data_IF_531973220466
#
_entry.id   IF_531973220466
#
_cell.length_a   1.000
_cell.length_b   1.000
_cell.length_c   1.000
_cell.angle_alpha   90.00
_cell.angle_beta   90.00
_cell.angle_gamma   90.00
#
_symmetry.space_group_name_H-M   'P 1'
#
loop_
_entity.id
_entity.type
_entity.pdbx_description
1 polymer ?
#
# COMPACT_ATOMS: atom_id res chain seq x y z
N UNK A 1 3.44 2.16 -13.82
CA UNK A 1 2.67 0.51 -13.96
C UNK A 1 2.13 0.04 -12.70
N UNK A 2 2.94 -0.66 -11.64
CA UNK A 2 2.70 -1.06 -10.33
C UNK A 2 1.76 0.27 -9.28
N UNK A 3 2.44 1.48 -9.09
CA UNK A 3 1.38 2.23 -8.86
C UNK A 3 0.28 2.45 -9.65
N UNK A 4 -0.47 2.55 -10.65
CA UNK A 4 -1.95 2.43 -11.59
C UNK A 4 -2.26 1.17 -10.94
N UNK A 5 -1.45 -0.09 -10.92
CA UNK A 5 -2.36 -1.98 -10.32
C UNK A 5 -2.93 -1.34 -9.12
N UNK A 6 -1.82 -0.55 -8.49
CA UNK A 6 -2.46 -0.47 -6.50
C UNK A 6 -3.96 0.43 -6.36
N UNK A 7 -3.85 1.68 -7.50
CA UNK A 7 -4.88 2.33 -7.50
C UNK A 7 -6.10 1.53 -8.34
N UNK A 8 -5.80 0.76 -9.45
CA UNK A 8 -7.07 0.13 -9.94
C UNK A 8 -7.38 -0.98 -8.66
N UNK A 9 -6.45 -1.20 -8.06
CA UNK A 9 -7.02 -2.55 -6.92
C UNK A 9 -7.68 -2.05 -6.13
N UNK A 10 -7.47 -0.79 -5.51
CA UNK A 10 -8.55 -0.23 -4.70
C UNK A 10 -9.38 0.40 -5.10
N UNK A 11 -9.50 1.20 -6.47
CA UNK A 11 -11.14 1.55 -6.41
C UNK A 11 -11.41 0.16 -7.02
N UNK A 12 -11.62 -0.71 -7.06
CA UNK A 12 -12.12 -2.21 -7.60
C UNK A 12 -12.82 -2.67 -6.68
N UNK A 13 -11.66 -2.43 -5.40
CA UNK A 13 -12.40 -3.07 -3.52
C UNK A 13 -13.19 -1.82 -3.04
N UNK A 14 -13.39 -0.75 -3.71
CA UNK A 14 -14.36 0.70 -2.84
C UNK A 14 -13.62 0.68 -2.03
N UNK A 15 -12.08 1.04 -1.44
CA UNK A 15 -11.29 1.33 -0.49
C UNK A 15 -10.68 2.81 -1.08
N UNK A 16 -11.10 2.75 -1.75
CA UNK A 16 -11.05 4.36 -2.05
C UNK A 16 -12.37 4.77 -3.17
N UNK A 17 -12.49 6.16 -2.95
CA UNK A 17 -13.40 7.25 -3.92
C UNK A 17 -13.00 7.19 -5.40
N UNK A 18 -13.90 7.03 -6.33
CA UNK A 18 -13.82 7.28 -7.49
C UNK A 18 -13.15 8.67 -7.62
N UNK A 19 -12.09 9.16 -8.86
CA UNK A 19 -11.65 9.97 -9.07
C UNK A 19 -10.51 10.83 -8.00
N UNK A 20 -10.39 10.31 -7.01
CA UNK A 20 -9.46 10.25 -5.38
C UNK A 20 -8.59 9.42 -5.79
N UNK A 21 -6.98 10.32 -6.25
CA UNK A 21 -5.66 9.50 -6.39
C UNK A 21 -5.25 9.40 -4.92
N UNK A 22 -5.27 8.18 -4.99
CA UNK A 22 -4.20 7.12 -4.05
C UNK A 22 -2.69 7.38 -3.48
N UNK A 23 -1.81 8.27 -4.56
CA UNK A 23 -0.86 8.68 -4.40
C UNK A 23 -1.07 10.40 -4.30
N UNK A 24 -0.73 10.96 -3.32
CA UNK A 24 -0.69 11.95 -3.20
C UNK A 24 -0.09 12.88 -2.29
N UNK A 25 -0.67 14.18 -2.20
CA UNK A 25 0.18 14.85 -0.83
C UNK A 25 -0.39 14.28 0.52
N UNK A 26 -1.91 13.80 -0.04
CA UNK A 26 -2.31 13.95 1.66
C UNK A 26 -2.99 12.95 1.55
N UNK A 27 -2.14 11.61 1.37
CA UNK A 27 -3.02 10.12 2.01
C UNK A 27 -3.69 9.94 2.39
N UNK A 28 -4.45 8.84 2.01
CA UNK A 28 -5.82 8.39 3.06
C UNK A 28 -5.07 7.96 4.31
N UNK A 29 -5.93 7.95 5.43
CA UNK A 29 -5.52 7.76 7.01
C UNK A 29 -4.70 6.26 7.08
N UNK A 30 -5.68 4.96 6.15
CA UNK A 30 -5.27 4.04 6.12
C UNK A 30 -4.32 3.53 5.00
N UNK A 31 -3.85 4.55 4.11
CA UNK A 31 -3.41 3.85 3.16
C UNK A 31 -2.07 2.79 3.39
N UNK A 32 -1.32 2.89 4.65
CA UNK A 32 -0.51 1.66 5.12
C UNK A 32 -1.19 0.13 4.77
N UNK A 33 -2.46 0.41 5.74
CA UNK A 33 -3.41 -1.15 5.41
C UNK A 33 -3.79 -1.63 3.93
N UNK A 34 -3.76 -0.14 3.05
CA UNK A 34 -4.22 -0.54 1.92
C UNK A 34 -2.81 -0.92 1.03
N UNK A 35 -1.88 -0.74 1.24
CA UNK A 35 -0.88 -1.06 0.58
C UNK A 35 -0.68 -2.57 1.02
N UNK A 36 -0.72 -3.31 2.32
CA UNK A 36 -0.63 -4.16 2.42
C UNK A 36 -1.66 -5.37 2.27
N UNK A 37 -2.89 -4.81 2.07
CA UNK A 37 -4.06 -5.50 1.44
C UNK A 37 -3.30 -5.73 0.03
N UNK A 38 -2.94 -4.59 -1.12
CA UNK A 38 -2.88 -4.76 -2.39
C UNK A 38 -1.56 -5.85 -2.03
N UNK A 39 -0.42 -5.98 -1.64
CA UNK A 39 0.64 -6.64 -1.24
C UNK A 39 0.06 -8.19 -1.26
N UNK A 40 -0.65 -8.40 -0.07
CA UNK A 40 -1.36 -9.82 0.32
C UNK A 40 -2.08 -9.96 -1.11
N UNK A 41 -2.58 -9.68 -1.62
CA UNK A 41 -3.71 -10.02 -2.84
C UNK A 41 -3.38 -10.35 -3.66
N UNK A 42 -1.74 -10.05 -4.23
CA UNK A 42 -1.21 -9.96 -5.32
C UNK A 42 -0.06 -10.95 -4.90
N UNK A 43 0.30 -11.43 -3.64
CA UNK A 43 1.55 -12.04 -3.24
C UNK A 43 1.68 -13.15 -2.24
N UNK A 44 0.75 -12.94 -1.52
CA UNK A 44 0.37 -13.69 -0.51
C UNK A 44 -0.26 -15.38 -0.80
N UNK A 45 -0.74 -15.98 0.43
CA UNK A 45 -1.16 -17.66 0.05
C UNK A 45 -2.75 -17.12 0.40
N UNK A 46 -2.95 -16.31 1.24
CA UNK A 46 -4.29 -15.92 1.67
C UNK A 46 -4.91 -14.69 1.12
N UNK A 47 -6.36 -14.95 1.22
CA UNK A 47 -6.86 -13.94 0.86
C UNK A 47 -7.10 -13.10 1.79
N UNK A 48 -7.98 -11.80 1.02
CA UNK A 48 -8.24 -10.47 2.10
C UNK A 48 -9.33 -11.30 3.42
N UNK A 49 -10.03 -11.71 3.05
CA UNK A 49 -10.98 -12.45 3.91
C UNK A 49 -10.42 -13.92 4.82
N UNK A 50 -9.27 -13.97 4.80
CA UNK A 50 -8.58 -15.05 5.70
C UNK A 50 -8.53 -16.67 4.69
N UNK A 51 -9.31 -16.33 3.89
CA UNK A 51 -9.09 -17.87 3.10
C UNK A 51 -7.96 -18.34 2.25
N UNK A 52 -7.63 -19.72 2.03
CA UNK A 52 -6.40 -19.58 1.87
C UNK A 52 -6.65 -19.14 -0.06
N UNK A 53 -5.77 -18.71 -0.58
CA UNK A 53 -5.38 -18.71 -2.35
C UNK A 53 -5.74 -20.55 -2.73
N UNK A 54 -6.43 -20.33 -4.12
CA UNK A 54 -6.74 -21.50 -5.09
C UNK A 54 -5.35 -21.94 -5.40
N UNK A 55 -4.92 -22.75 -5.06
CA UNK A 55 -3.76 -23.52 -4.90
C UNK A 55 -3.35 -23.96 -7.26
N UNK A 56 -4.41 -23.63 -8.10
CA UNK A 56 -4.15 -23.20 -9.43
C UNK A 56 -3.84 -21.82 -9.68
N UNK A 57 -3.73 -20.93 -9.39
CA UNK A 57 -3.46 -19.62 -9.38
C UNK A 57 -1.71 -19.28 -8.77
N UNK A 58 -0.55 -18.75 -9.85
CA UNK A 58 0.52 -19.05 -9.85
C UNK A 58 0.55 -17.00 -9.12
N UNK A 59 0.97 -17.68 -7.73
CA UNK A 59 1.00 -16.09 -6.53
C UNK A 59 2.45 -15.52 -7.21
N UNK A 60 2.69 -14.32 -7.35
CA UNK A 60 3.68 -14.03 -7.00
C UNK A 60 4.65 -13.74 -6.32
N UNK A 61 6.10 -13.29 -6.39
CA UNK A 61 6.94 -13.73 -4.98
C UNK A 61 7.04 -12.37 -4.65
N UNK A 62 7.88 -13.14 -3.31
CA UNK A 62 8.43 -11.82 -2.65
C UNK A 62 9.08 -11.28 -3.30
N UNK A 63 10.44 -11.18 -4.02
CA UNK A 63 10.35 -9.92 -4.94
C UNK A 63 9.69 -9.18 -5.56
N UNK A 64 9.08 -10.09 -5.84
CA UNK A 64 7.48 -8.87 -6.88
C UNK A 64 6.98 -8.06 -5.34
N UNK A 65 6.56 -8.58 -4.63
CA UNK A 65 6.22 -7.89 -3.08
C UNK A 65 7.58 -6.62 -2.80
N UNK A 66 8.16 -6.48 -2.65
CA UNK A 66 9.43 -5.76 -2.58
C UNK A 66 9.18 -4.61 -3.68
N UNK A 67 9.23 -5.11 -5.35
CA UNK A 67 9.24 -3.98 -5.95
C UNK A 67 7.73 -3.43 -5.79
N UNK A 68 6.68 -3.85 -5.31
CA UNK A 68 5.60 -3.13 -5.00
C UNK A 68 5.86 -2.12 -4.14
N UNK A 69 6.30 -2.68 -3.00
CA UNK A 69 6.83 -1.67 -1.96
C UNK A 69 7.80 -0.26 -2.07
N UNK A 70 8.23 -0.72 -3.33
CA UNK A 70 9.84 0.39 -3.57
C UNK A 70 8.72 0.81 -4.63
N UNK A 71 7.91 0.34 -5.59
CA UNK A 71 7.41 1.44 -6.19
C UNK A 71 6.22 2.12 -5.38
N UNK A 72 5.87 2.20 -4.06
CA UNK A 72 4.87 3.16 -3.06
C UNK A 72 5.88 4.06 -2.45
N UNK A 73 7.06 3.50 -2.45
CA UNK A 73 8.03 4.16 -1.69
C UNK A 73 8.55 5.36 -2.69
N UNK A 74 8.66 5.24 -3.67
CA UNK A 74 8.92 6.08 -4.61
C UNK A 74 8.16 7.28 -5.27
N UNK A 75 6.74 6.38 -4.94
CA UNK A 75 5.57 7.44 -5.37
C UNK A 75 5.30 8.56 -4.22
N UNK A 76 5.25 7.81 -3.01
CA UNK A 76 4.83 8.96 -1.78
C UNK A 76 5.84 9.64 -1.64
N UNK A 77 7.17 9.39 -1.78
CA UNK A 77 8.71 9.89 -1.53
C UNK A 77 8.59 10.47 -2.40
N UNK A 78 9.26 10.57 -3.48
CA UNK A 78 9.60 11.00 -4.56
C UNK A 78 8.42 12.33 -5.06
N UNK A 79 7.73 11.66 -5.91
CA UNK A 79 6.88 11.98 -6.73
C UNK A 79 5.61 13.22 -6.10
N UNK A 80 5.13 12.53 -4.82
CA UNK A 80 4.59 13.50 -3.60
C UNK A 80 5.42 13.87 -2.82
N UNK A 81 6.07 14.20 -2.95
CA UNK A 81 7.32 14.72 -1.67
C UNK A 81 7.36 14.63 0.30
N UNK A 82 6.84 12.77 -0.04
CA UNK A 82 6.35 12.77 1.46
C UNK A 82 7.67 12.40 2.21
N UNK A 83 8.49 12.38 1.22
CA UNK A 83 9.83 12.14 1.62
C UNK A 83 10.09 10.50 2.00
N UNK A 84 11.25 10.33 3.28
CA UNK A 84 11.36 8.62 3.70
C UNK A 84 10.91 8.69 5.30
N UNK A 85 10.05 10.03 5.99
CA UNK A 85 9.51 9.91 7.35
C UNK A 85 8.94 8.69 7.66
N UNK A 86 9.15 8.32 8.50
CA UNK A 86 7.42 6.88 8.75
C UNK A 86 6.33 7.11 9.04
N UNK A 87 4.94 6.67 8.22
CA UNK A 87 3.83 7.47 8.29
C UNK A 87 3.18 7.00 10.17
N UNK A 88 2.99 8.50 10.33
CA UNK A 88 2.84 8.58 11.99
C UNK A 88 1.54 9.09 11.97
N UNK A 89 0.87 9.63 12.89
CA UNK A 89 0.05 10.66 13.57
C UNK A 89 0.47 11.69 14.13
N UNK A 90 0.36 13.10 13.46
CA UNK A 90 1.05 14.36 14.18
C UNK A 90 0.02 14.41 15.63
N UNK A 91 1.01 14.51 16.54
CA UNK A 91 0.48 14.89 17.75
C UNK A 91 -0.01 16.02 18.09
N UNK A 92 0.24 17.15 17.05
CA UNK A 92 -0.05 18.51 16.83
C UNK A 92 -1.59 18.95 15.94
N UNK A 93 -1.66 17.99 15.15
CA UNK A 93 -2.35 18.29 13.83
C UNK A 93 -3.60 17.15 13.97
N UNK A 94 -3.42 16.23 14.28
CA UNK A 94 -3.94 14.83 14.36
C UNK A 94 -4.17 14.27 13.17
N UNK A 95 -3.66 15.14 11.87
CA UNK A 95 -3.27 14.38 10.77
C UNK A 95 -1.87 13.38 10.26
N UNK A 96 -2.20 12.33 9.59
CA UNK A 96 -1.56 11.80 9.57
C UNK A 96 -0.12 12.27 8.70
N UNK A 97 0.81 11.96 9.21
CA UNK A 97 2.50 12.39 7.88
C UNK A 97 3.56 11.54 7.67
N UNK A 98 4.04 11.78 6.31
CA UNK A 98 5.11 10.86 6.16
C UNK A 98 4.75 9.66 5.23
N UNK A 99 5.51 8.77 4.85
CA UNK A 99 5.42 8.21 3.95
C UNK A 99 4.63 6.44 3.98
N UNK A 100 3.41 6.70 3.55
CA UNK A 100 3.11 5.12 4.53
C UNK A 100 3.56 3.69 4.06
N UNK A 101 4.45 3.72 2.76
CA UNK A 101 4.92 2.50 2.52
C UNK A 101 6.08 2.50 3.30
N UNK A 102 6.45 3.10 4.76
CA UNK A 102 8.04 2.97 5.36
C UNK A 102 7.11 2.83 6.89
N UNK A 103 6.03 2.82 7.03
CA UNK A 103 5.42 2.68 8.01
C UNK A 103 5.81 1.24 8.97
N UNK A 104 5.66 0.97 10.19
CA UNK A 104 5.72 -0.13 10.79
C UNK A 104 4.89 -1.19 10.06
N UNK A 105 3.46 -0.92 9.77
CA UNK A 105 2.34 -1.69 9.43
C UNK A 105 2.77 -2.84 8.13
N UNK A 106 3.62 -1.60 7.29
CA UNK A 106 4.04 -2.18 5.79
C UNK A 106 5.13 -2.86 6.18
N UNK A 107 6.30 -2.25 7.33
CA UNK A 107 7.26 -3.41 7.33
C UNK A 107 7.43 -4.44 8.21
N UNK A 108 6.68 -4.66 9.31
CA UNK A 108 6.14 -6.21 9.65
C UNK A 108 5.17 -6.88 8.87
N UNK A 109 4.52 -6.52 7.70
CA UNK A 109 4.02 -7.68 7.29
C UNK A 109 5.17 -8.06 6.29
N UNK A 110 6.38 -7.46 5.71
CA UNK A 110 7.29 -7.37 4.79
C UNK A 110 8.09 -8.27 4.99
N UNK A 111 8.02 -9.36 6.55
CA UNK A 111 9.00 -10.32 7.43
C UNK A 111 9.37 -11.99 6.44
#
# INVERSE_FOLDING_TARGET
RLMKQCETFLLQRQMIAEGSPFFCTTPHPQAAVYLVAWIMHSCDSINLDGSPINTNVEQSTYTHAQKMRAAATFGFGRIHSLGMQAWHQSEISGQMLGNPSVSETVSSYML
#
